data_IF_377093726166
#
_entry.id   IF_377093726166
#
_cell.length_a   1.000
_cell.length_b   1.000
_cell.length_c   1.000
_cell.angle_alpha   90.00
_cell.angle_beta   90.00
_cell.angle_gamma   90.00
#
_symmetry.space_group_name_H-M   'P 1'
#
loop_
_entity.id
_entity.type
_entity.pdbx_description
1 polymer ?
#
# COMPACT_ATOMS: atom_id res chain seq x y z
N UNK A 1 0.85 -6.40 -9.93
CA UNK A 1 0.52 -7.01 -8.08
C UNK A 1 1.66 -7.02 -7.30
N UNK A 2 1.54 -5.77 -6.04
CA UNK A 2 2.15 -5.29 -5.33
C UNK A 2 1.91 -6.04 -4.24
N UNK A 3 2.73 -6.92 -3.24
CA UNK A 3 2.71 -7.81 -1.87
C UNK A 3 3.70 -7.53 -0.92
N UNK A 4 3.26 -6.72 0.05
CA UNK A 4 3.92 -6.45 1.51
C UNK A 4 3.68 -7.47 2.38
N UNK A 5 4.81 -8.49 2.62
CA UNK A 5 4.48 -9.37 3.65
C UNK A 5 5.15 -9.45 4.78
N UNK A 6 4.82 -9.43 5.96
CA UNK A 6 5.25 -8.89 7.49
C UNK A 6 6.62 -10.23 7.66
N UNK A 7 7.71 -9.84 7.94
CA UNK A 7 9.09 -10.30 8.65
C UNK A 7 8.81 -10.98 9.79
N UNK A 8 7.21 -10.34 10.74
CA UNK A 8 7.34 -11.49 12.01
C UNK A 8 5.75 -12.35 12.39
N UNK A 9 5.70 -12.47 11.20
CA UNK A 9 3.59 -12.90 11.14
C UNK A 9 3.64 -13.02 9.30
N UNK A 10 2.66 -13.72 9.37
CA UNK A 10 1.97 -14.31 8.34
C UNK A 10 1.04 -12.84 7.35
N UNK A 11 1.31 -12.37 8.24
CA UNK A 11 0.25 -10.55 7.71
C UNK A 11 0.48 -10.04 6.24
N UNK A 12 -0.03 -9.89 5.72
CA UNK A 12 0.26 -9.87 4.21
C UNK A 12 -0.45 -8.59 3.57
N UNK A 13 -0.11 -7.03 3.00
CA UNK A 13 -0.91 -6.69 2.34
C UNK A 13 -0.59 -6.91 1.02
N UNK A 14 -1.96 -6.99 0.15
CA UNK A 14 -1.75 -7.27 -1.22
C UNK A 14 -2.65 -6.09 -2.07
N UNK A 15 -1.59 -5.13 -3.40
CA UNK A 15 -2.33 -4.70 -3.52
C UNK A 15 -2.23 -4.64 -5.43
N UNK A 16 -3.60 -5.16 -6.13
CA UNK A 16 -3.79 -5.74 -7.68
C UNK A 16 -4.44 -4.62 -8.55
N UNK A 17 -4.71 -4.29 -9.66
CA UNK A 17 -5.22 -3.66 -10.60
C UNK A 17 -6.64 -5.05 -10.28
N UNK A 18 -7.76 -3.64 -10.46
CA UNK A 18 -9.06 -3.96 -10.69
C UNK A 18 -9.47 -3.23 -12.24
N UNK A 19 -11.02 -3.73 -12.49
CA UNK A 19 -11.07 -2.93 -13.71
C UNK A 19 -10.84 -1.40 -13.30
N UNK A 20 -10.80 -1.07 -14.58
CA UNK A 20 -10.83 0.29 -14.85
C UNK A 20 -9.68 1.44 -13.84
N UNK A 21 -9.95 2.50 -13.58
CA UNK A 21 -8.91 3.08 -12.39
C UNK A 21 -9.23 2.57 -11.08
N UNK A 22 -9.40 1.84 -11.18
CA UNK A 22 -9.03 1.18 -8.92
C UNK A 22 -8.66 -0.57 -9.00
N UNK A 23 -7.71 0.08 -8.18
CA UNK A 23 -7.44 -0.78 -7.33
C UNK A 23 -8.06 -2.11 -6.35
N UNK A 24 -7.76 -2.98 -5.66
CA UNK A 24 -7.71 -3.74 -5.14
C UNK A 24 -6.98 -4.07 -3.79
N UNK A 25 -6.98 -3.24 -2.45
CA UNK A 25 -6.52 -3.51 -1.03
C UNK A 25 -6.67 -4.45 -0.36
N UNK A 26 -6.33 -5.46 -0.14
CA UNK A 26 -6.70 -6.45 0.75
C UNK A 26 -5.39 -6.96 1.88
N UNK A 27 -6.01 -6.78 2.96
CA UNK A 27 -5.09 -7.08 4.08
C UNK A 27 -5.73 -8.59 4.57
N UNK A 28 -4.79 -9.21 4.59
CA UNK A 28 -5.24 -10.76 5.16
C UNK A 28 -3.76 -11.48 6.53
N UNK A 29 -4.24 -11.52 6.54
CA UNK A 29 -2.78 -12.83 8.05
C UNK A 29 -3.14 -12.38 9.52
N UNK A 30 -2.87 -13.08 10.40
CA UNK A 30 -2.74 -13.06 11.72
C UNK A 30 -4.36 -11.92 12.49
N UNK A 31 -4.88 -12.41 12.89
CA UNK A 31 -5.91 -12.86 12.51
C UNK A 31 -7.27 -12.32 11.68
N UNK A 32 -6.38 -11.00 11.05
CA UNK A 32 -7.26 -9.79 10.11
C UNK A 32 -7.69 -10.37 8.83
N UNK A 33 -8.71 -9.79 8.36
CA UNK A 33 -9.09 -10.39 6.68
C UNK A 33 -9.79 -8.93 6.23
N UNK A 34 -9.44 -8.02 5.98
CA UNK A 34 -10.38 -7.09 4.99
C UNK A 34 -9.55 -6.57 3.55
N UNK A 35 -11.08 -6.33 2.73
CA UNK A 35 -10.73 -5.65 1.72
C UNK A 35 -11.55 -4.38 0.51
N UNK A 36 -11.21 -3.62 0.17
CA UNK A 36 -11.77 -2.53 -0.77
C UNK A 36 -11.31 -2.36 -1.93
N UNK A 37 -11.99 -1.70 -2.84
CA UNK A 37 -11.38 -1.47 -4.27
C UNK A 37 -11.63 -0.02 -3.86
N UNK A 38 -10.35 0.71 -4.41
CA UNK A 38 -10.02 1.91 -4.07
C UNK A 38 -9.93 2.34 -5.79
N UNK A 39 -10.63 3.94 -5.44
CA UNK A 39 -10.65 4.56 -6.88
C UNK A 39 -8.91 5.52 -6.89
N UNK A 40 -8.44 5.12 -7.92
CA UNK A 40 -7.04 5.81 -7.94
C UNK A 40 -6.96 6.72 -9.42
N UNK A 41 -6.54 7.62 -8.88
CA UNK A 41 -5.84 8.64 -10.46
C UNK A 41 -4.48 7.94 -11.12
N UNK A 42 -4.75 7.63 -12.44
CA UNK A 42 -3.44 6.94 -12.83
C UNK A 42 -3.00 7.99 -13.47
N UNK A 43 -1.87 8.01 -13.31
CA UNK A 43 -0.65 9.01 -14.12
C UNK A 43 -0.14 10.50 -13.26
N UNK A 44 -0.94 10.40 -12.22
CA UNK A 44 -0.35 11.80 -11.13
C UNK A 44 1.27 11.23 -10.80
N UNK A 45 1.82 11.86 -10.31
CA UNK A 45 3.13 11.71 -9.53
C UNK A 45 3.21 11.51 -8.20
N UNK A 46 1.77 11.73 -7.77
CA UNK A 46 1.26 11.61 -6.05
C UNK A 46 0.74 9.92 -5.54
N UNK A 47 1.06 9.40 -7.13
CA UNK A 47 -0.14 8.40 -6.85
C UNK A 47 0.72 7.27 -5.85
N UNK A 48 -0.38 6.32 -5.45
CA UNK A 48 0.53 4.94 -4.79
C UNK A 48 1.78 4.21 -5.59
N UNK A 49 1.89 4.13 -6.80
CA UNK A 49 2.56 3.88 -7.10
C UNK A 49 4.20 4.61 -7.07
N UNK A 50 4.16 6.02 -6.77
CA UNK A 50 5.41 6.96 -7.01
C UNK A 50 5.90 6.71 -5.48
N UNK A 51 4.60 6.78 -4.45
CA UNK A 51 4.94 6.40 -3.39
C UNK A 51 5.95 5.03 -2.63
N UNK A 52 5.61 4.68 -3.63
CA UNK A 52 6.17 2.79 -3.04
C UNK A 52 7.27 2.54 -3.86
N UNK A 53 7.38 3.59 -5.26
CA UNK A 53 9.04 3.88 -5.72
C UNK A 53 9.93 4.25 -5.18
N UNK A 54 9.51 5.37 -3.89
CA UNK A 54 10.17 6.52 -3.11
C UNK A 54 10.50 5.82 -1.82
N UNK A 55 9.97 4.72 -1.51
CA UNK A 55 10.17 3.82 -0.65
C UNK A 55 11.50 2.99 -1.30
N UNK A 56 10.84 2.34 -2.68
CA UNK A 56 11.87 1.38 -2.95
C UNK A 56 13.64 1.96 -2.77
N UNK A 57 13.25 3.06 -3.47
CA UNK A 57 14.87 4.09 -3.29
C UNK A 57 15.56 4.63 -1.97
N UNK A 58 14.97 4.19 -1.22
CA UNK A 58 15.40 4.61 0.64
C UNK A 58 16.71 3.33 0.66
N UNK A 59 17.96 4.24 0.78
CA UNK A 59 18.97 3.47 0.86
C UNK A 59 19.78 3.53 2.12
N UNK A 60 18.92 3.85 3.08
CA UNK A 60 18.83 4.43 4.52
C UNK A 60 17.67 4.63 5.28
N UNK A 61 18.55 4.34 6.82
CA UNK A 61 16.83 4.80 7.82
C UNK A 61 16.45 6.24 7.65
N UNK A 62 14.95 6.54 7.45
CA UNK A 62 14.46 7.87 8.00
C UNK A 62 14.11 8.19 9.12
N UNK A 63 13.82 9.76 9.41
CA UNK A 63 13.05 10.26 10.34
C UNK A 63 11.40 10.95 9.79
N UNK A 64 10.62 10.37 10.90
CA UNK A 64 9.40 10.54 10.67
C UNK A 64 8.42 9.87 9.71
N UNK A 65 7.50 10.23 9.40
CA UNK A 65 6.29 8.85 9.00
C UNK A 65 6.13 9.57 7.52
N UNK A 66 6.65 8.81 6.09
CA UNK A 66 6.15 8.69 5.27
C UNK A 66 4.53 8.05 4.55
N UNK A 67 3.80 8.51 4.01
CA UNK A 67 2.33 8.36 4.06
C UNK A 67 1.43 8.56 2.65
N UNK A 68 0.77 8.04 2.09
CA UNK A 68 0.07 8.09 1.11
C UNK A 68 -1.31 7.70 1.49
N UNK A 69 -2.06 8.02 0.85
CA UNK A 69 -3.91 7.86 1.00
C UNK A 69 -4.47 8.01 -0.23
N UNK A 70 -5.38 7.43 -0.36
CA UNK A 70 -6.63 7.45 -1.76
C UNK A 70 -7.56 8.96 -1.84
N UNK A 71 -7.79 9.24 -2.17
CA UNK A 71 -8.43 10.69 -2.45
C UNK A 71 -10.16 10.37 -1.50
N UNK A 72 -10.51 8.66 -1.54
CA UNK A 72 -11.99 8.95 -0.91
C UNK A 72 -11.51 8.76 0.39
N UNK A 73 -10.23 8.51 1.00
CA UNK A 73 -9.64 8.13 2.04
C UNK A 73 -10.13 6.85 3.00
N UNK A 74 -10.44 5.86 1.55
CA UNK A 74 -10.63 4.35 1.94
C UNK A 74 -9.69 3.73 2.09
N UNK A 75 -8.29 3.75 1.76
CA UNK A 75 -7.19 3.15 1.61
C UNK A 75 -5.98 4.44 2.32
N UNK A 76 -5.27 4.12 3.34
CA UNK A 76 -4.17 4.95 3.55
C UNK A 76 -2.59 4.02 3.95
N UNK A 77 -1.84 4.37 3.31
CA UNK A 77 -0.64 3.10 3.82
C UNK A 77 0.66 4.20 4.55
N UNK A 78 0.98 4.10 5.14
CA UNK A 78 1.78 4.50 6.22
C UNK A 78 2.71 3.83 6.00
N UNK A 79 4.47 4.49 6.42
CA UNK A 79 5.69 4.00 6.61
C UNK A 79 6.70 4.42 7.23
N UNK A 80 7.53 4.00 8.37
CA UNK A 80 8.14 4.68 9.68
C UNK A 80 9.36 3.66 9.08
N UNK A 81 11.13 4.24 9.79
CA UNK A 81 12.19 3.49 9.90
C UNK A 81 12.76 3.61 10.86
N UNK A 82 12.93 3.04 11.56
CA UNK A 82 13.82 2.71 13.07
C UNK A 82 15.37 3.03 12.66
N UNK A 83 16.11 4.06 13.34
CA UNK A 83 17.35 3.88 13.07
C UNK A 83 18.17 2.38 12.62
N UNK A 84 17.56 0.97 13.17
CA UNK A 84 18.13 -0.41 13.15
C UNK A 84 17.99 -0.44 11.67
N UNK A 85 17.06 0.03 10.88
CA UNK A 85 16.47 -0.57 9.73
C UNK A 85 15.18 -1.42 9.66
N UNK A 86 14.55 -1.09 11.17
CA UNK A 86 13.28 -1.90 10.79
C UNK A 86 12.01 -0.96 9.83
N UNK A 87 11.53 -1.43 9.73
CA UNK A 87 10.38 -0.26 8.47
C UNK A 87 9.20 -1.28 9.41
N UNK A 88 8.34 -0.28 9.64
CA UNK A 88 6.58 -0.87 10.33
C UNK A 88 5.61 -0.30 8.90
N UNK A 89 4.64 -0.63 7.97
CA UNK A 89 3.85 0.02 7.31
C UNK A 89 2.72 -0.10 8.09
N UNK A 90 2.36 1.05 8.59
CA UNK A 90 0.91 1.06 8.91
C UNK A 90 -0.44 0.82 7.32
N UNK A 91 -1.59 0.17 8.01
CA UNK A 91 -2.24 -0.29 6.49
C UNK A 91 -3.89 0.25 7.65
N UNK A 92 -4.27 0.93 7.12
CA UNK A 92 -5.72 1.74 7.22
C UNK A 92 -6.79 1.18 5.73
N UNK A 93 -7.79 0.35 6.23
CA UNK A 93 -8.86 0.78 5.30
C UNK A 93 -9.75 1.28 5.89
N UNK A 94 -10.74 1.63 5.16
CA UNK A 94 -12.02 1.85 5.08
C UNK A 94 -13.30 1.49 4.54
N UNK A 95 -14.07 1.21 5.10
CA UNK A 95 -15.23 1.09 4.07
C UNK A 95 -16.57 1.47 4.48
N UNK A 96 -17.60 2.17 3.30
CA UNK A 96 -18.79 2.26 3.89
C UNK A 96 -18.91 4.10 4.76
N UNK A 97 -18.09 4.46 4.69
CA UNK A 97 -17.70 5.95 5.42
C UNK A 97 -19.07 6.31 5.29
N UNK A 98 -19.22 7.04 7.13
CA UNK A 98 -20.52 8.06 7.56
C UNK A 98 -21.98 7.08 6.94
N UNK A 99 -22.15 6.04 6.52
CA UNK A 99 -22.76 4.82 6.72
C UNK A 99 -22.94 4.33 7.96
N UNK A 100 -24.26 3.38 8.39
CA UNK A 100 -24.87 2.97 10.05
C UNK A 100 -24.01 1.44 9.61
N UNK A 101 -23.34 1.11 8.45
CA UNK A 101 -22.21 -0.22 8.27
C UNK A 101 -20.86 0.56 8.02
N UNK A 102 -21.09 1.87 8.35
CA UNK A 102 -19.00 1.99 8.38
C UNK A 102 -18.05 0.67 9.10
N UNK A 103 -17.30 0.49 8.67
CA UNK A 103 -16.20 0.00 9.48
C UNK A 103 -14.28 0.30 8.87
N UNK A 104 -14.17 -0.26 9.99
CA UNK A 104 -12.01 0.29 9.54
C UNK A 104 -11.41 -0.50 10.39
N UNK A 105 -10.64 -1.22 9.77
CA UNK A 105 -9.35 -1.62 10.02
C UNK A 105 -7.99 -1.19 9.85
N UNK A 106 -6.86 -1.34 10.76
CA UNK A 106 -5.54 -0.76 10.93
C UNK A 106 -4.73 -1.69 11.31
N UNK A 107 -4.11 -2.27 10.67
CA UNK A 107 -2.71 -3.15 11.18
C UNK A 107 -1.48 -2.49 10.93
N UNK A 108 -0.07 -2.78 11.61
CA UNK A 108 0.74 -2.93 11.50
C UNK A 108 1.22 -3.83 10.40
N UNK A 109 2.31 -3.92 9.87
CA UNK A 109 3.46 -4.81 8.82
C UNK A 109 4.23 -4.34 9.18
N UNK A 110 5.40 -5.74 9.84
CA UNK A 110 6.76 -5.39 10.37
C UNK A 110 7.62 -5.84 9.16
N UNK A 111 8.68 -4.91 8.53
CA UNK A 111 9.52 -5.23 7.27
C UNK A 111 10.82 -4.91 7.62
N UNK A 112 11.38 -4.92 6.46
CA UNK A 112 12.98 -4.54 6.86
C UNK A 112 13.44 -3.64 5.44
N UNK A 113 14.08 -2.73 5.72
CA UNK A 113 14.71 -2.10 4.86
C UNK A 113 15.05 -1.99 3.86
N UNK A 114 16.14 -3.31 3.92
CA UNK A 114 16.99 -3.67 3.22
C UNK A 114 15.50 -5.13 2.03
N UNK A 115 14.63 -5.00 2.38
CA UNK A 115 13.60 -5.40 1.20
C UNK A 115 12.82 -4.62 0.25
N UNK A 116 12.66 -3.36 0.71
CA UNK A 116 12.42 -2.02 -0.39
C UNK A 116 12.22 -1.51 -1.15
N UNK A 117 13.67 -2.46 -2.04
CA UNK A 117 14.10 -2.63 -3.19
C UNK A 117 12.83 -3.32 -3.85
N UNK A 118 12.22 -4.43 -3.66
CA UNK A 118 11.73 -5.44 -3.65
C UNK A 118 9.95 -4.50 -4.42
N UNK A 119 9.72 -3.97 -3.93
CA UNK A 119 8.23 -3.11 -3.53
C UNK A 119 8.25 -2.39 -5.25
N UNK A 120 9.09 -1.81 -5.55
CA UNK A 120 9.71 -1.18 -7.05
C UNK A 120 8.94 -1.84 -8.26
N UNK A 121 9.06 -3.16 -8.52
CA UNK A 121 8.28 -3.73 -9.18
C UNK A 121 7.14 -4.12 -9.58
N UNK A 122 6.32 -3.61 -9.20
CA UNK A 122 4.91 -4.59 -9.05
C UNK A 122 3.83 -4.41 -9.44
N UNK A 123 3.79 -2.40 -9.47
CA UNK A 123 2.85 -1.79 -10.44
C UNK A 123 3.26 -0.77 -11.68
N UNK A 124 3.86 -1.01 -12.66
CA UNK A 124 3.67 -0.92 -14.21
C UNK A 124 1.94 -0.80 -14.99
N UNK A 125 1.46 0.11 -14.42
CA UNK A 125 0.16 -0.18 -15.75
C UNK A 125 0.80 -0.49 -17.22
N UNK A 126 0.40 -1.94 -17.96
CA UNK A 126 0.59 -2.02 -18.76
C UNK A 126 -0.03 -1.01 -19.55
N UNK A 127 0.82 0.08 -20.57
CA UNK A 127 0.04 1.02 -21.15
C UNK A 127 -0.57 0.54 -22.26
N UNK A 128 -1.96 0.72 -22.42
CA UNK A 128 -3.05 0.42 -23.32
C UNK A 128 -2.17 0.39 -24.61
N UNK A 129 -1.79 -0.79 -25.00
CA UNK A 129 -1.50 -0.93 -26.39
C UNK A 129 -2.50 -0.43 -27.51
N UNK A 130 -2.55 0.38 -27.41
CA UNK A 130 -3.90 0.86 -28.51
C UNK A 130 -2.72 0.66 -30.09
N UNK A 131 -3.48 -0.50 -31.16
CA UNK A 131 -3.10 -0.87 -31.96
C UNK A 131 -3.05 0.91 -33.49
N UNK A 132 -1.55 1.23 -33.43
CA UNK A 132 -1.86 2.36 -34.58
C UNK A 132 -1.24 1.95 -35.65
#
# INVERSE_FOLDING_TARGET
MINIRSCSSNRELKISCASGPYLLAELVGFPVSAKVEVWVETGDAAGLEAFLADLGKQDGPWSGTREWQSIEGDFKLSATCTALGNVVFNVELHGLQGATEEWAVTAGIDYELGQLERLFHGLVPKKLAEPS
#
